data_IF_219321866199
#
_entry.id   IF_219321866199
#
_cell.length_a   1.000
_cell.length_b   1.000
_cell.length_c   1.000
_cell.angle_alpha   90.00
_cell.angle_beta   90.00
_cell.angle_gamma   90.00
#
_symmetry.space_group_name_H-M   'P 1'
#
loop_
_entity.id
_entity.type
_entity.pdbx_description
1 polymer ?
#
# COMPACT_ATOMS: atom_id res chain seq x y z
N UNK A 1 26.30 1.98 -54.37
CA UNK A 1 26.12 2.75 -52.95
C UNK A 1 24.26 1.51 -52.44
N UNK A 2 25.29 0.78 -51.28
CA UNK A 2 24.59 -0.20 -50.62
C UNK A 2 23.97 0.97 -49.46
N UNK A 3 22.98 1.02 -49.11
CA UNK A 3 22.14 1.81 -48.45
C UNK A 3 21.98 0.62 -47.02
N UNK A 4 22.40 0.54 -46.28
CA UNK A 4 22.44 -0.26 -44.45
C UNK A 4 21.08 0.35 -43.75
N UNK A 5 20.32 -1.05 -44.47
CA UNK A 5 18.84 -0.77 -43.30
C UNK A 5 19.03 -0.82 -42.14
N UNK A 6 19.12 0.08 -41.47
CA UNK A 6 19.01 0.19 -39.94
C UNK A 6 17.50 -0.67 -39.60
N UNK A 7 17.52 -2.17 -38.92
CA UNK A 7 16.49 -2.63 -38.55
C UNK A 7 16.68 -1.93 -36.97
N UNK A 8 15.62 -0.79 -36.84
CA UNK A 8 15.61 -0.59 -35.68
C UNK A 8 14.45 -1.23 -34.40
N UNK A 9 15.46 -2.34 -33.70
CA UNK A 9 14.63 -3.20 -32.77
C UNK A 9 13.66 -2.53 -32.76
N UNK A 10 12.33 -2.49 -33.05
CA UNK A 10 10.85 -2.31 -31.99
C UNK A 10 10.43 -2.82 -30.72
N UNK A 11 11.36 -1.97 -29.98
CA UNK A 11 10.96 -1.91 -28.41
C UNK A 11 9.53 -2.24 -27.99
N UNK A 12 9.41 -3.69 -27.84
CA UNK A 12 7.55 -4.19 -27.15
C UNK A 12 7.20 -3.46 -26.35
N UNK A 13 6.24 -2.27 -26.90
CA UNK A 13 6.17 -1.43 -25.52
C UNK A 13 5.24 -2.58 -24.33
N UNK A 14 4.87 -2.36 -23.40
CA UNK A 14 4.74 -2.86 -22.62
C UNK A 14 3.53 -2.39 -22.25
N UNK A 15 1.96 -2.89 -22.48
CA UNK A 15 0.76 -2.50 -22.38
C UNK A 15 0.04 -3.03 -21.56
N UNK A 16 0.19 -3.87 -20.75
CA UNK A 16 -0.51 -4.75 -19.64
C UNK A 16 -0.19 -4.64 -18.60
N UNK A 17 -1.05 -4.33 -17.25
CA UNK A 17 -1.08 -4.15 -16.80
C UNK A 17 -0.68 -5.56 -15.49
N UNK A 18 0.07 -5.02 -14.25
CA UNK A 18 -0.22 -6.65 -13.71
C UNK A 18 -0.97 -7.16 -12.59
N UNK A 19 -0.50 -8.77 -13.10
CA UNK A 19 -2.21 -9.71 -12.15
C UNK A 19 -1.41 -10.41 -11.18
N UNK A 20 -2.44 -10.04 -9.93
CA UNK A 20 -2.25 -10.62 -9.13
C UNK A 20 -3.17 -12.68 -8.71
N UNK A 21 -1.84 -13.10 -8.50
CA UNK A 21 -1.72 -14.85 -9.03
C UNK A 21 -2.38 -15.50 -7.39
N UNK A 22 -1.88 -14.92 -6.37
CA UNK A 22 -2.11 -15.07 -5.22
C UNK A 22 -2.49 -14.21 -4.06
N UNK A 23 -3.29 -14.10 -2.85
CA UNK A 23 -3.38 -12.96 -1.64
C UNK A 23 -3.75 -14.16 -0.08
N UNK A 24 -3.00 -13.78 0.65
CA UNK A 24 -2.98 -14.75 2.02
C UNK A 24 -2.51 -13.50 2.92
N UNK A 25 -3.59 -13.49 3.85
CA UNK A 25 -3.39 -13.37 5.41
C UNK A 25 -2.78 -14.19 5.52
N UNK A 26 -1.73 -13.94 6.65
CA UNK A 26 -0.51 -15.18 7.51
C UNK A 26 -1.36 -15.46 8.73
N UNK A 27 -2.24 -14.49 9.16
CA UNK A 27 -3.05 -15.08 10.68
C UNK A 27 -4.47 -13.72 9.84
N UNK A 28 -5.40 -13.98 10.64
CA UNK A 28 -7.00 -13.84 10.36
C UNK A 28 -7.06 -12.72 11.28
N UNK A 29 -6.71 -13.11 12.89
CA UNK A 29 -6.50 -12.62 14.78
C UNK A 29 -5.33 -12.08 14.75
N UNK A 30 -5.56 -10.68 14.62
CA UNK A 30 -3.95 -9.78 15.89
C UNK A 30 -4.98 -9.28 16.89
N UNK A 31 -3.93 -10.30 17.89
CA UNK A 31 -4.36 -9.80 19.36
C UNK A 31 -3.65 -8.37 19.75
N UNK A 32 -3.87 -7.29 20.21
CA UNK A 32 -2.87 -6.21 20.72
C UNK A 32 -3.56 -5.90 22.56
N UNK A 33 -3.96 -7.13 23.06
CA UNK A 33 -3.99 -6.76 23.89
C UNK A 33 -3.16 -6.84 25.43
N UNK A 34 -1.85 -7.36 24.96
CA UNK A 34 -0.58 -7.54 25.29
C UNK A 34 0.61 -6.61 25.30
N UNK A 35 0.45 -5.65 24.02
CA UNK A 35 1.07 -4.95 23.43
C UNK A 35 1.07 -5.02 21.69
N UNK A 36 1.89 -4.77 20.93
CA UNK A 36 1.61 -4.72 19.72
C UNK A 36 1.85 -5.61 19.08
N UNK A 37 0.94 -6.11 17.90
CA UNK A 37 1.08 -7.58 17.06
C UNK A 37 1.18 -7.00 15.54
N UNK A 38 1.80 -8.22 14.66
CA UNK A 38 1.74 -7.91 13.53
C UNK A 38 1.24 -8.44 12.56
N UNK A 39 0.66 -8.00 11.04
CA UNK A 39 -0.31 -8.48 10.79
C UNK A 39 0.77 -8.41 9.27
N UNK A 40 0.98 -9.78 8.81
CA UNK A 40 1.88 -10.56 7.96
C UNK A 40 0.61 -10.67 6.55
N UNK A 41 1.13 -10.12 5.14
CA UNK A 41 0.59 -10.41 4.12
C UNK A 41 1.39 -10.94 3.12
N UNK A 42 0.92 -12.01 2.37
CA UNK A 42 1.83 -12.15 0.89
C UNK A 42 0.83 -12.85 -0.36
N UNK A 43 1.72 -11.57 -1.03
CA UNK A 43 0.63 -11.89 -2.43
C UNK A 43 1.68 -12.20 -3.81
N UNK A 44 1.26 -12.91 -4.41
CA UNK A 44 2.05 -14.00 -5.85
C UNK A 44 1.36 -12.69 -6.70
N UNK A 45 2.11 -12.31 -7.54
CA UNK A 45 2.53 -10.79 -8.38
C UNK A 45 3.22 -11.19 -9.81
N UNK A 46 2.76 -11.18 -10.96
CA UNK A 46 3.27 -11.20 -12.15
C UNK A 46 3.06 -10.60 -12.88
N UNK A 47 3.99 -9.75 -13.66
CA UNK A 47 3.98 -9.12 -14.76
C UNK A 47 4.82 -9.50 -16.09
N UNK A 48 4.32 -9.35 -16.89
CA UNK A 48 4.43 -9.81 -18.88
C UNK A 48 6.31 -9.44 -19.31
N UNK A 49 6.18 -7.89 -18.45
CA UNK A 49 7.47 -7.49 -19.90
C UNK A 49 8.05 -6.18 -18.83
N UNK A 50 7.88 -5.68 -17.83
CA UNK A 50 8.27 -4.01 -17.68
C UNK A 50 8.60 -4.21 -16.20
N UNK A 51 7.92 -5.32 -15.47
CA UNK A 51 8.18 -5.88 -14.04
C UNK A 51 7.42 -4.66 -13.17
N UNK A 52 6.79 -5.50 -11.87
CA UNK A 52 6.05 -4.56 -10.72
C UNK A 52 7.27 -3.63 -10.36
N UNK A 53 6.40 -2.59 -10.08
CA UNK A 53 7.38 -1.09 -9.58
C UNK A 53 7.01 -1.13 -8.14
N UNK A 54 5.73 -1.14 -7.89
CA UNK A 54 5.10 -1.39 -6.46
C UNK A 54 3.72 -1.75 -6.27
N UNK A 55 3.64 -2.55 -4.88
CA UNK A 55 1.70 -2.60 -4.46
C UNK A 55 2.13 -2.69 -3.24
N UNK A 56 0.57 -2.02 -2.92
CA UNK A 56 0.05 -1.41 -1.99
C UNK A 56 -1.37 -1.92 -1.46
N UNK A 57 -2.02 -2.28 -0.39
CA UNK A 57 -3.51 -2.34 0.16
C UNK A 57 -3.85 -1.01 0.83
N UNK A 58 -5.32 -0.69 1.00
CA UNK A 58 -5.49 0.12 1.77
C UNK A 58 -7.05 -0.89 2.36
N UNK A 59 -6.54 -0.41 3.91
CA UNK A 59 -7.70 -1.13 5.03
C UNK A 59 -8.28 0.13 5.86
N UNK A 60 -9.60 -0.48 5.82
CA UNK A 60 -10.54 0.33 6.85
C UNK A 60 -10.79 -0.36 8.07
N UNK A 61 -10.47 0.48 9.19
CA UNK A 61 -11.10 0.37 10.63
C UNK A 61 -12.32 -0.15 10.58
N UNK A 62 -13.41 -0.59 11.79
CA UNK A 62 -14.68 -0.49 11.83
C UNK A 62 -14.90 0.78 11.97
N UNK A 63 -14.39 2.14 12.37
CA UNK A 63 -14.94 3.53 12.22
C UNK A 63 -14.39 4.28 10.85
N UNK A 64 -14.19 3.31 9.69
CA UNK A 64 -13.61 3.95 8.60
C UNK A 64 -12.63 4.49 8.16
N UNK A 65 -11.63 4.82 9.16
CA UNK A 65 -10.50 4.91 8.92
C UNK A 65 -9.48 4.30 8.13
N UNK A 66 -8.73 4.75 6.99
CA UNK A 66 -7.73 4.33 6.05
C UNK A 66 -6.39 4.28 6.45
N UNK A 67 -5.89 2.82 6.07
CA UNK A 67 -4.63 2.25 6.84
C UNK A 67 -4.21 2.10 5.24
N UNK A 68 -2.92 2.39 4.77
CA UNK A 68 -2.06 1.74 4.07
C UNK A 68 -0.60 1.01 4.10
N UNK A 69 -1.20 -0.03 3.62
CA UNK A 69 0.48 -1.36 4.09
C UNK A 69 0.69 -1.23 2.31
N UNK A 70 2.11 -1.19 2.60
CA UNK A 70 3.26 -0.98 1.26
C UNK A 70 3.78 -2.48 1.67
N UNK A 71 3.99 -3.29 0.15
CA UNK A 71 4.84 -4.23 0.10
C UNK A 71 5.71 -4.18 -0.52
N UNK A 72 6.78 -5.41 -0.19
CA UNK A 72 7.93 -5.66 -0.89
C UNK A 72 8.45 -6.77 -1.16
N UNK A 73 9.27 -6.86 -2.54
CA UNK A 73 9.34 -8.34 -3.13
C UNK A 73 10.29 -8.85 -2.17
N UNK A 74 9.87 -10.54 -1.58
CA UNK A 74 10.22 -11.29 -0.63
C UNK A 74 11.06 -12.53 -1.23
N UNK A 75 10.86 -12.90 -2.16
CA UNK A 75 11.52 -13.90 -3.55
C UNK A 75 11.21 -13.86 -4.95
N UNK A 76 11.92 -14.27 -6.03
CA UNK A 76 11.32 -14.37 -7.26
C UNK A 76 12.29 -12.77 -7.76
N UNK A 77 11.43 -12.54 -8.82
CA UNK A 77 11.64 -11.41 -9.27
C UNK A 77 10.46 -10.11 -9.18
N UNK A 78 10.94 -8.88 -10.16
CA UNK A 78 9.98 -8.05 -10.78
C UNK A 78 8.88 -8.59 -11.68
N UNK A 79 9.22 -9.55 -12.22
CA UNK A 79 8.28 -9.98 -13.20
C UNK A 79 7.82 -11.31 -13.25
N UNK A 80 8.10 -11.76 -11.64
CA UNK A 80 7.16 -13.22 -11.42
C UNK A 80 7.67 -13.28 -9.41
N UNK A 81 7.33 -12.67 -8.69
CA UNK A 81 7.88 -12.41 -7.28
C UNK A 81 6.61 -12.41 -6.19
N UNK A 82 6.86 -12.95 -5.28
CA UNK A 82 6.54 -12.85 -3.90
C UNK A 82 6.78 -12.17 -2.92
N UNK A 83 5.48 -11.06 -2.91
CA UNK A 83 5.80 -10.01 -1.91
C UNK A 83 4.60 -9.82 -0.82
N UNK A 84 5.36 -9.23 0.25
CA UNK A 84 5.31 -9.35 1.53
C UNK A 84 4.71 -7.75 2.27
N UNK A 85 3.76 -7.96 2.65
CA UNK A 85 3.64 -6.53 3.62
C UNK A 85 3.49 -7.12 5.28
N UNK A 86 4.21 -6.14 6.12
CA UNK A 86 4.03 -6.42 7.37
C UNK A 86 3.70 -5.09 7.92
N UNK A 87 2.75 -4.74 8.60
CA UNK A 87 1.67 -4.17 9.52
C UNK A 87 1.99 -4.12 10.93
N UNK A 88 2.11 -2.98 11.78
CA UNK A 88 2.33 -2.97 13.13
C UNK A 88 1.08 -2.59 13.75
N UNK A 89 0.65 -3.25 14.67
CA UNK A 89 -0.69 -2.85 15.18
C UNK A 89 -0.24 -3.17 16.96
N UNK A 90 -0.68 -1.27 17.24
CA UNK A 90 0.07 -1.13 18.66
C UNK A 90 -1.59 -1.29 19.44
N UNK A 91 -1.33 -1.07 20.87
CA UNK A 91 -2.79 -1.22 21.53
C UNK A 91 -3.61 -0.10 21.24
N UNK A 92 -2.90 0.91 20.47
CA UNK A 92 -3.77 2.48 20.23
C UNK A 92 -4.98 2.14 19.03
N UNK A 93 -4.20 0.96 18.14
CA UNK A 93 -5.09 0.84 16.90
C UNK A 93 -6.55 -0.12 17.16
N UNK A 94 -7.54 -0.01 16.38
CA UNK A 94 -8.83 0.31 16.51
C UNK A 94 -9.30 -1.28 16.58
N UNK A 95 -10.62 -1.69 17.40
CA UNK A 95 -10.48 -3.31 17.40
C UNK A 95 -12.08 -3.42 16.85
N UNK A 96 -12.12 -4.67 16.34
CA UNK A 96 -13.17 -5.49 15.18
C UNK A 96 -12.41 -5.27 14.20
N UNK A 97 -13.79 -5.58 13.09
CA UNK A 97 -13.05 -6.19 11.54
C UNK A 97 -12.65 -4.94 10.98
N UNK A 98 -11.38 -5.05 10.37
CA UNK A 98 -11.06 -4.49 9.09
C UNK A 98 -11.44 -5.14 8.16
N UNK A 99 -11.58 -3.97 6.79
CA UNK A 99 -11.71 -4.53 5.29
C UNK A 99 -10.89 -4.44 4.83
N UNK A 100 -10.83 -5.21 3.07
CA UNK A 100 -10.05 -4.45 2.57
C UNK A 100 -10.76 -3.31 1.95
N UNK A 101 -10.02 -2.18 1.51
CA UNK A 101 -10.91 -1.10 0.84
C UNK A 101 -10.24 -1.42 -0.58
N UNK A 102 -9.06 -1.75 -1.20
CA UNK A 102 -8.52 -2.42 -2.49
C UNK A 102 -7.46 -2.34 -2.26
N UNK A 103 -6.64 -3.25 -3.27
CA UNK A 103 -5.33 -3.60 -3.40
C UNK A 103 -4.74 -2.99 -5.01
N UNK A 104 -3.98 -2.01 -4.80
CA UNK A 104 -3.05 -1.22 -6.00
C UNK A 104 -2.05 -2.10 -6.58
N UNK A 105 -1.61 -2.50 -7.55
CA UNK A 105 -0.48 -2.87 -8.08
C UNK A 105 -0.08 -1.80 -9.32
N UNK A 106 1.49 -1.60 -9.81
CA UNK A 106 1.77 -0.78 -10.92
C UNK A 106 2.99 -1.51 -10.99
N UNK A 107 3.44 -1.37 -12.15
CA UNK A 107 4.47 -1.83 -13.46
C UNK A 107 5.38 -0.57 -13.61
N UNK A 108 6.77 -0.72 -14.05
CA UNK A 108 7.67 0.12 -14.15
C UNK A 108 7.10 0.91 -15.44
N UNK A 109 6.68 0.94 -15.98
CA UNK A 109 6.36 1.65 -17.56
C UNK A 109 4.54 2.59 -16.81
N UNK A 110 4.10 2.16 -15.71
CA UNK A 110 2.95 2.89 -15.29
C UNK A 110 1.80 2.21 -15.91
N UNK A 111 1.49 0.83 -16.09
CA UNK A 111 0.03 0.24 -16.19
C UNK A 111 -0.22 -0.09 -14.91
N UNK A 112 -1.50 -0.01 -14.61
CA UNK A 112 -1.89 -0.46 -13.67
C UNK A 112 -3.38 -0.81 -13.21
N UNK A 113 -3.65 -1.98 -12.01
CA UNK A 113 -4.51 -2.60 -11.58
C UNK A 113 -4.73 -2.47 -10.39
N UNK A 114 -6.28 -2.37 -10.20
CA UNK A 114 -6.88 -2.13 -8.61
C UNK A 114 -7.62 -3.63 -8.58
N UNK A 115 -7.54 -4.08 -7.11
CA UNK A 115 -8.62 -5.32 -7.18
C UNK A 115 -9.50 -4.94 -6.01
N UNK A 116 -10.51 -4.76 -6.09
CA UNK A 116 -11.25 -4.67 -4.76
C UNK A 116 -11.77 -5.72 -4.14
N UNK A 117 -12.77 -5.44 -3.04
CA UNK A 117 -13.45 -6.69 -2.42
C UNK A 117 -14.48 -7.60 -3.48
N UNK A 118 -14.97 -6.99 -3.88
CA UNK A 118 -15.65 -8.05 -5.04
C UNK A 118 -14.60 -8.83 -6.50
N UNK A 119 -13.64 -8.81 -6.40
CA UNK A 119 -12.62 -9.10 -7.04
C UNK A 119 -11.96 -10.09 -6.09
N UNK A 120 -11.45 -9.77 -5.23
CA UNK A 120 -11.34 -11.00 -3.56
C UNK A 120 -12.14 -11.76 -3.57
N UNK A 121 -13.69 -11.70 -3.52
CA UNK A 121 -14.66 -12.63 -2.97
C UNK A 121 -14.46 -13.50 -4.58
N UNK A 122 -14.64 -13.25 -5.75
CA UNK A 122 -14.53 -13.94 -6.94
C UNK A 122 -13.07 -14.94 -7.16
N UNK A 123 -11.98 -14.45 -6.72
CA UNK A 123 -10.75 -15.26 -6.41
C UNK A 123 -10.74 -15.85 -5.43
N UNK A 124 -11.70 -16.14 -4.40
CA UNK A 124 -11.61 -16.54 -3.42
C UNK A 124 -10.82 -16.09 -2.19
N UNK A 125 -9.85 -14.93 -2.03
CA UNK A 125 -9.04 -14.30 -0.78
C UNK A 125 -9.84 -13.63 -0.11
N UNK A 126 -9.12 -13.74 1.42
CA UNK A 126 -9.92 -13.12 2.21
C UNK A 126 -9.52 -11.60 1.91
N UNK A 127 -10.29 -11.04 2.26
CA UNK A 127 -10.57 -9.46 2.18
C UNK A 127 -10.81 -8.42 3.43
N UNK A 128 -10.82 -9.36 4.99
CA UNK A 128 -11.29 -9.08 6.21
C UNK A 128 -9.92 -10.00 7.28
N UNK A 129 -9.50 -9.70 8.29
CA UNK A 129 -9.28 -9.79 9.21
C UNK A 129 -9.69 -8.71 10.44
N UNK A 130 -9.62 -9.83 11.86
CA UNK A 130 -10.16 -9.29 12.87
C UNK A 130 -8.65 -8.61 14.42
N UNK A 131 -8.99 -7.49 14.40
CA UNK A 131 -7.83 -6.77 15.59
C UNK A 131 -8.94 -7.27 17.27
N UNK A 132 -8.35 -7.49 17.76
CA UNK A 132 -8.76 -7.98 18.91
C UNK A 132 -7.86 -7.17 20.23
N UNK A 133 -8.43 -6.62 21.32
CA UNK A 133 -7.57 -6.06 22.32
C UNK A 133 -8.21 -5.44 23.33
N UNK A 134 -7.53 -3.86 23.78
CA UNK A 134 -8.72 -3.27 24.55
C UNK A 134 -9.03 -2.43 24.12
N UNK A 135 -9.49 -1.43 24.91
CA UNK A 135 -10.94 -0.35 24.00
C UNK A 135 -9.58 0.62 23.16
N UNK A 136 -9.98 0.78 21.82
CA UNK A 136 -9.32 1.48 21.29
C UNK A 136 -9.43 3.02 21.66
N UNK A 137 -8.28 3.97 21.10
CA UNK A 137 -8.30 5.50 21.57
C UNK A 137 -9.08 5.85 20.24
N UNK A 138 -10.24 6.60 20.33
CA UNK A 138 -11.05 6.99 19.06
C UNK A 138 -11.45 8.77 19.08
N UNK A 139 -10.47 8.81 19.85
CA UNK A 139 -10.24 10.99 19.75
C UNK A 139 -9.17 11.48 19.22
N UNK A 140 -9.63 12.45 18.33
CA UNK A 140 -8.18 13.13 17.23
C UNK A 140 -7.56 14.02 18.67
N UNK A 141 -6.82 14.05 18.54
CA UNK A 141 -5.92 15.80 19.28
C UNK A 141 -6.48 16.96 19.09
N UNK A 142 -6.40 17.50 20.23
CA UNK A 142 -7.17 18.80 20.83
C UNK A 142 -5.87 19.81 20.54
N UNK A 143 -5.96 20.73 19.11
CA UNK A 143 -4.94 21.73 19.18
C UNK A 143 -5.35 22.81 20.59
N UNK A 144 -4.48 22.88 21.66
CA UNK A 144 -4.67 23.81 22.86
C UNK A 144 -4.39 25.05 22.80
N UNK A 145 -3.13 25.52 21.88
CA UNK A 145 -2.41 26.83 21.87
C UNK A 145 -1.94 26.67 20.35
N UNK A 146 -2.14 27.96 19.69
CA UNK A 146 -1.14 28.21 18.98
C UNK A 146 -0.47 29.35 18.84
N UNK A 147 0.97 29.46 18.26
CA UNK A 147 1.59 31.23 18.20
C UNK A 147 2.67 31.25 17.11
N UNK A 148 2.06 32.03 16.48
CA UNK A 148 3.15 32.70 15.52
C UNK A 148 4.16 33.28 15.99
N UNK A 149 5.22 33.12 15.88
CA UNK A 149 7.03 33.69 16.61
C UNK A 149 6.53 35.31 16.07
N UNK A 150 6.10 35.44 14.68
CA UNK A 150 5.67 36.98 14.46
C UNK A 150 4.41 37.19 13.92
N UNK A 151 4.05 38.22 14.22
CA UNK A 151 2.93 38.94 13.66
C UNK A 151 3.12 39.14 12.33
N UNK A 152 4.60 40.03 12.13
CA UNK A 152 5.14 40.22 10.14
C UNK A 152 6.24 39.66 9.91
N UNK A 153 6.08 39.75 8.97
CA UNK A 153 7.45 38.85 7.95
C UNK A 153 7.91 40.63 7.42
N UNK A 154 8.78 41.07 7.44
CA UNK A 154 9.31 41.90 6.76
C UNK A 154 10.23 41.43 5.68
N UNK A 155 9.89 41.66 4.54
CA UNK A 155 10.50 41.04 3.17
C UNK A 155 11.23 41.56 2.42
N UNK A 156 11.70 43.07 3.13
CA UNK A 156 12.39 44.08 2.76
C UNK A 156 14.09 43.68 2.47
N UNK A 157 14.34 42.88 2.93
CA UNK A 157 15.98 42.39 3.20
C UNK A 157 16.25 40.71 2.31
N UNK A 158 15.12 40.39 1.85
CA UNK A 158 15.03 38.95 1.09
C UNK A 158 14.49 38.12 1.69
N UNK A 159 14.41 37.20 1.69
CA UNK A 159 13.79 35.67 1.53
C UNK A 159 14.00 35.83 3.60
N UNK A 160 13.11 35.73 4.39
CA UNK A 160 12.91 35.40 5.54
C UNK A 160 11.99 33.76 5.84
N UNK A 161 13.02 32.96 6.45
CA UNK A 161 11.93 31.58 6.95
C UNK A 161 11.91 31.98 8.04
N UNK A 162 10.87 31.38 8.58
CA UNK A 162 10.24 30.89 10.11
C UNK A 162 10.65 29.98 10.46
#
# INVERSE_FOLDING_TARGET
MMTDLKIESSKLSDLSAPNLNSFRLLTDTIDISKGSSFLEIEAKISDNLSGIKYSFSFWNSPSGKQETFFSQLKSGNALDGLYKSTFEFTEFHETGTWDLGWLHLRDEVGNTINYYPEDFERLGFKSQFEVIGNIPDLEAPKLNSFRLPSETIDISKGSSFL
#
